data_IF_383735959050
#
_entry.id   IF_383735959050
#
_cell.length_a   1.000
_cell.length_b   1.000
_cell.length_c   1.000
_cell.angle_alpha   90.00
_cell.angle_beta   90.00
_cell.angle_gamma   90.00
#
_symmetry.space_group_name_H-M   'P 1'
#
loop_
_entity.id
_entity.type
_entity.pdbx_description
1 polymer ?
#
# COMPACT_ATOMS: atom_id res chain seq x y z
N UNK A 1 26.37 -10.60 8.97
CA UNK A 1 27.72 -9.88 8.80
C UNK A 1 27.14 -8.87 9.11
N UNK A 2 27.71 -7.45 9.80
CA UNK A 2 26.94 -6.06 9.78
C UNK A 2 27.17 -5.32 8.49
N UNK A 3 26.23 -4.60 8.13
CA UNK A 3 26.56 -3.59 6.52
C UNK A 3 26.56 -2.10 7.37
N UNK A 4 27.01 -1.70 6.15
CA UNK A 4 27.92 -0.11 6.44
C UNK A 4 25.77 0.38 5.68
N UNK A 5 25.63 1.64 6.89
CA UNK A 5 24.51 2.67 6.33
C UNK A 5 24.65 3.06 5.10
N UNK A 6 23.61 3.14 4.47
CA UNK A 6 23.56 4.03 3.02
C UNK A 6 24.26 5.60 3.52
N UNK A 7 23.54 5.91 4.68
CA UNK A 7 23.60 7.21 4.91
C UNK A 7 24.84 7.66 5.94
N UNK A 8 25.84 6.82 6.31
CA UNK A 8 27.09 7.08 6.46
C UNK A 8 28.21 7.88 5.51
N UNK A 9 27.48 8.07 3.94
CA UNK A 9 27.75 8.78 3.57
C UNK A 9 28.07 10.55 3.39
N UNK A 10 26.61 10.41 4.17
CA UNK A 10 26.45 12.14 4.77
C UNK A 10 26.37 12.15 6.26
N UNK A 11 26.48 11.36 7.24
CA UNK A 11 26.56 11.41 8.62
C UNK A 11 27.89 11.42 9.21
N UNK A 12 29.08 10.34 8.13
CA UNK A 12 30.23 10.03 9.33
C UNK A 12 31.52 11.03 8.34
N UNK A 13 32.41 10.97 8.88
CA UNK A 13 33.81 11.72 8.27
C UNK A 13 34.24 13.04 8.81
N UNK A 14 34.92 13.59 8.68
CA UNK A 14 35.33 15.20 8.81
C UNK A 14 34.74 15.84 8.00
N UNK A 15 35.23 15.37 6.66
CA UNK A 15 34.28 16.07 5.02
C UNK A 15 32.65 16.34 5.59
N UNK A 16 31.92 15.57 6.23
CA UNK A 16 30.70 15.54 5.84
C UNK A 16 29.94 16.45 6.96
N UNK A 17 31.36 17.63 7.99
CA UNK A 17 30.57 18.05 8.48
C UNK A 17 29.29 19.13 8.41
N UNK A 18 29.63 19.58 6.85
CA UNK A 18 28.35 20.13 5.65
C UNK A 18 27.15 19.78 6.20
N UNK A 19 27.09 18.49 5.65
CA UNK A 19 26.02 17.75 5.71
C UNK A 19 25.45 17.47 6.61
N UNK A 20 25.81 16.93 8.05
CA UNK A 20 25.91 17.09 9.21
C UNK A 20 25.39 18.19 9.61
N UNK A 21 25.65 19.15 9.07
CA UNK A 21 24.85 20.15 9.91
C UNK A 21 23.59 20.77 8.94
N UNK A 22 23.15 20.20 7.83
CA UNK A 22 22.27 20.75 7.54
C UNK A 22 20.95 19.50 8.03
N UNK A 23 21.25 17.95 8.28
CA UNK A 23 20.83 17.24 8.88
C UNK A 23 20.64 17.62 10.36
N UNK A 24 21.10 18.76 10.98
CA UNK A 24 20.92 18.98 12.42
C UNK A 24 19.78 20.25 12.09
N UNK A 25 19.61 20.97 11.04
CA UNK A 25 18.81 22.12 10.84
C UNK A 25 17.88 21.36 10.45
N UNK A 26 17.49 19.81 9.65
CA UNK A 26 16.05 19.74 9.65
C UNK A 26 15.71 18.91 10.85
N UNK A 27 16.46 19.21 11.97
CA UNK A 27 16.07 18.59 13.40
C UNK A 27 16.60 17.17 13.69
N UNK A 28 17.28 16.69 13.37
CA UNK A 28 18.21 14.98 13.43
C UNK A 28 19.14 15.44 14.79
N UNK A 29 18.99 15.09 15.35
CA UNK A 29 19.55 15.09 16.85
C UNK A 29 20.66 14.31 17.23
N UNK A 30 21.65 14.50 17.74
CA UNK A 30 23.19 14.04 18.11
C UNK A 30 23.24 12.99 18.64
N UNK A 31 21.98 12.36 18.81
CA UNK A 31 21.97 10.63 19.06
C UNK A 31 21.26 9.93 18.09
N UNK A 32 20.95 10.24 16.95
CA UNK A 32 20.61 9.98 15.85
C UNK A 32 21.52 10.03 14.81
N UNK A 33 22.70 10.21 15.09
CA UNK A 33 23.92 10.47 13.61
C UNK A 33 24.40 8.99 14.10
N UNK A 34 24.11 8.59 12.78
CA UNK A 34 25.08 6.85 12.55
C UNK A 34 24.25 5.86 13.12
N UNK A 35 23.09 6.59 13.32
CA UNK A 35 21.52 5.40 13.02
C UNK A 35 21.10 5.48 11.78
N UNK A 36 19.86 4.56 11.45
CA UNK A 36 19.14 4.50 10.28
C UNK A 36 18.63 5.62 9.89
N UNK A 37 18.78 6.13 9.11
CA UNK A 37 17.44 7.13 8.27
C UNK A 37 16.26 7.04 7.69
N UNK A 38 15.27 6.68 7.94
CA UNK A 38 14.09 6.26 7.55
C UNK A 38 13.28 7.20 6.62
N UNK A 39 13.22 7.04 5.32
CA UNK A 39 12.43 7.93 4.16
C UNK A 39 11.20 7.18 4.75
N UNK A 40 10.34 8.60 4.86
CA UNK A 40 8.46 8.18 4.69
C UNK A 40 8.08 8.78 3.61
N UNK A 41 7.64 7.74 2.92
CA UNK A 41 7.26 8.12 1.12
C UNK A 41 6.38 8.37 1.58
N UNK A 42 5.49 9.27 1.44
CA UNK A 42 4.57 9.79 1.43
C UNK A 42 3.54 10.46 -0.09
N UNK A 43 2.37 10.56 0.50
CA UNK A 43 1.58 11.04 -0.99
C UNK A 43 0.72 11.76 -1.07
N UNK A 44 0.49 12.69 0.30
CA UNK A 44 -0.34 13.93 1.04
C UNK A 44 -0.73 14.61 0.03
N UNK A 45 -2.00 14.91 -0.54
CA UNK A 45 -2.23 16.36 -1.39
C UNK A 45 -3.99 16.42 -1.31
N UNK A 46 -4.57 17.69 -1.45
CA UNK A 46 -5.63 18.20 -0.91
C UNK A 46 -6.69 17.25 -2.58
N UNK A 47 -5.57 16.89 -3.05
CA UNK A 47 -6.78 16.87 -4.72
C UNK A 47 -6.76 15.43 -4.68
N UNK A 48 -6.92 14.48 -3.77
CA UNK A 48 -7.30 13.46 -4.04
C UNK A 48 -7.73 12.73 -2.35
N UNK A 49 -9.22 12.31 -2.15
CA UNK A 49 -9.68 12.19 -0.91
C UNK A 49 -9.48 11.06 -0.17
N UNK A 50 -8.72 9.84 -0.93
CA UNK A 50 -7.46 8.86 -0.45
C UNK A 50 -6.41 9.91 0.25
N UNK A 51 -6.21 10.52 -0.08
CA UNK A 51 -4.58 11.32 0.62
C UNK A 51 -4.85 12.47 1.59
N UNK A 52 -6.12 13.07 1.49
CA UNK A 52 -6.30 14.40 2.25
C UNK A 52 -5.63 14.65 3.67
N UNK A 53 -5.89 13.28 4.39
CA UNK A 53 -5.31 13.14 5.93
C UNK A 53 -3.97 12.59 6.11
N UNK A 54 -3.37 12.36 5.04
CA UNK A 54 -1.74 11.18 4.85
C UNK A 54 -1.00 12.33 5.78
N UNK A 55 -0.95 13.59 5.80
CA UNK A 55 -0.22 14.46 5.62
C UNK A 55 -0.23 14.18 7.89
N UNK A 56 -1.11 14.12 8.10
CA UNK A 56 -1.50 14.28 9.71
C UNK A 56 -0.49 12.63 10.30
N UNK A 57 -0.84 11.09 9.63
CA UNK A 57 -0.06 10.36 9.01
C UNK A 57 1.20 10.38 8.99
N UNK A 58 1.71 10.87 8.05
CA UNK A 58 3.02 11.07 7.91
C UNK A 58 3.79 11.43 9.07
N UNK A 59 3.11 12.58 9.87
CA UNK A 59 3.94 13.33 11.38
C UNK A 59 3.60 12.34 12.63
N UNK A 60 2.38 11.09 12.50
CA UNK A 60 2.34 10.07 13.53
C UNK A 60 3.69 9.23 13.22
N UNK A 61 3.31 8.88 12.33
CA UNK A 61 4.63 8.06 11.84
C UNK A 61 5.85 8.19 12.38
N UNK A 62 6.31 9.58 11.45
CA UNK A 62 7.63 10.54 12.26
C UNK A 62 8.14 10.23 13.23
N UNK A 63 6.62 10.40 14.09
CA UNK A 63 6.61 10.73 15.87
C UNK A 63 7.26 9.05 16.14
N UNK A 64 6.54 7.89 15.82
CA UNK A 64 6.76 6.51 16.24
C UNK A 64 8.46 5.95 15.99
N UNK A 65 8.22 6.47 14.61
CA UNK A 65 10.10 6.29 14.18
C UNK A 65 11.40 6.30 15.19
N UNK A 66 10.97 8.08 15.10
CA UNK A 66 12.04 8.86 16.55
C UNK A 66 11.65 8.61 17.84
N UNK A 67 10.52 7.95 18.07
CA UNK A 67 10.78 7.55 20.30
C UNK A 67 11.50 6.08 20.11
N UNK A 68 11.53 5.46 18.95
CA UNK A 68 12.34 4.39 18.55
C UNK A 68 14.04 4.96 18.43
N UNK A 69 14.41 6.08 18.17
CA UNK A 69 16.05 6.30 18.52
C UNK A 69 16.69 6.34 16.81
N UNK A 70 15.71 6.77 15.81
CA UNK A 70 15.91 6.83 14.10
C UNK A 70 15.40 8.12 14.01
N UNK A 71 16.01 8.65 12.91
CA UNK A 71 15.62 10.17 12.16
C UNK A 71 14.99 9.57 11.27
N UNK A 72 13.88 10.07 11.40
CA UNK A 72 12.78 10.08 9.96
C UNK A 72 12.49 10.83 9.41
N UNK A 73 12.88 11.04 7.93
CA UNK A 73 12.68 12.79 7.02
C UNK A 73 11.81 12.43 5.69
N UNK A 74 10.10 12.85 5.64
CA UNK A 74 9.10 12.98 5.01
C UNK A 74 9.10 13.61 3.68
N UNK A 75 8.90 13.22 2.82
CA UNK A 75 8.72 13.76 1.26
C UNK A 75 7.79 13.14 0.90
N UNK A 76 6.61 13.97 0.03
CA UNK A 76 6.03 13.60 -0.64
C UNK A 76 5.81 13.48 -2.12
N UNK A 77 5.29 12.26 -3.12
CA UNK A 77 5.21 12.19 -4.46
C UNK A 77 4.00 12.92 -4.69
N UNK A 78 4.00 13.07 -6.13
CA UNK A 78 2.46 13.00 -6.58
C UNK A 78 1.82 12.23 -6.64
N UNK A 79 0.14 12.59 -6.02
CA UNK A 79 -1.23 11.84 -6.46
C UNK A 79 -1.77 12.30 -7.50
N UNK A 80 -2.39 11.30 -8.56
CA UNK A 80 -3.47 12.15 -9.53
C UNK A 80 -5.06 11.29 -8.80
N UNK A 81 -6.31 11.95 -8.71
CA UNK A 81 -7.35 11.27 -8.73
C UNK A 81 -7.52 10.51 -9.83
N UNK A 82 -7.82 9.81 -9.73
CA UNK A 82 -8.68 9.05 -11.37
C UNK A 82 -9.95 9.14 -11.33
N UNK A 83 -10.68 8.97 -10.68
CA UNK A 83 -11.85 9.36 -10.15
C UNK A 83 -12.76 10.65 -10.34
N UNK A 84 -11.69 12.08 -9.88
CA UNK A 84 -11.77 13.11 -10.72
C UNK A 84 -11.33 13.42 -11.81
N UNK A 85 -10.19 12.87 -12.70
CA UNK A 85 -10.03 12.67 -13.77
C UNK A 85 -10.95 12.13 -15.16
N UNK A 86 -11.44 11.23 -14.64
CA UNK A 86 -12.40 10.53 -15.34
C UNK A 86 -13.16 11.47 -15.84
N UNK A 87 -13.50 10.66 -17.55
CA UNK A 87 -14.54 11.66 -18.32
C UNK A 87 -13.71 12.46 -19.22
N UNK A 88 -12.69 13.34 -19.01
CA UNK A 88 -11.58 14.55 -19.59
C UNK A 88 -10.56 14.08 -19.58
N UNK A 89 -9.52 14.58 -20.60
CA UNK A 89 -8.47 14.94 -20.97
C UNK A 89 -7.29 14.67 -19.89
N UNK A 90 -7.64 14.86 -18.75
CA UNK A 90 -6.71 15.00 -17.22
C UNK A 90 -6.84 13.31 -17.12
N UNK A 91 -7.36 12.49 -17.32
CA UNK A 91 -7.10 10.66 -17.71
C UNK A 91 -5.57 10.80 -17.99
N UNK A 92 -5.35 11.58 -18.97
CA UNK A 92 -4.09 10.74 -20.11
C UNK A 92 -3.07 10.56 -19.00
N UNK A 93 -2.86 11.52 -17.72
CA UNK A 93 -1.82 11.80 -16.65
C UNK A 93 -1.79 10.74 -15.85
N UNK A 94 -3.02 10.08 -15.92
CA UNK A 94 -3.40 8.85 -14.57
C UNK A 94 -2.18 7.83 -14.64
N UNK A 95 -1.81 7.24 -15.67
CA UNK A 95 -1.22 5.77 -15.90
C UNK A 95 0.07 6.68 -16.28
N UNK A 96 0.90 7.27 -16.59
CA UNK A 96 2.34 7.38 -16.89
C UNK A 96 2.77 8.35 -15.49
N UNK A 97 1.85 8.55 -14.71
CA UNK A 97 2.11 9.22 -13.29
C UNK A 97 2.90 8.43 -12.18
N UNK A 98 2.28 6.66 -12.48
CA UNK A 98 2.86 5.90 -11.72
C UNK A 98 4.50 5.03 -11.93
N UNK A 99 4.84 5.94 -13.31
CA UNK A 99 6.96 5.75 -13.30
C UNK A 99 6.95 6.89 -12.68
N UNK A 100 6.64 8.87 -12.81
CA UNK A 100 7.59 9.09 -12.58
C UNK A 100 6.74 9.08 -10.54
N UNK A 101 6.02 8.60 -9.96
CA UNK A 101 5.89 8.40 -8.53
C UNK A 101 7.14 7.80 -8.23
N UNK A 102 7.60 6.56 -9.16
CA UNK A 102 8.66 5.53 -8.78
C UNK A 102 9.58 5.85 -9.22
N UNK A 103 9.99 7.05 -10.09
CA UNK A 103 11.23 7.88 -10.38
C UNK A 103 11.50 8.70 -9.13
N UNK A 104 10.57 10.00 -8.65
CA UNK A 104 11.14 10.57 -8.14
C UNK A 104 10.99 9.90 -6.36
N UNK A 105 10.68 8.31 -5.83
CA UNK A 105 10.71 7.83 -5.11
C UNK A 105 12.40 7.31 -5.15
N UNK A 106 12.98 6.75 -6.16
CA UNK A 106 14.27 6.48 -6.16
C UNK A 106 15.28 7.58 -6.01
N UNK A 107 14.69 8.77 -6.72
CA UNK A 107 15.73 9.62 -6.68
C UNK A 107 16.30 10.54 -5.59
N UNK A 108 14.91 10.44 -4.18
CA UNK A 108 14.99 11.16 -2.86
C UNK A 108 15.28 10.44 -2.58
N UNK A 109 15.52 8.79 -2.16
CA UNK A 109 16.14 7.84 -1.27
C UNK A 109 17.39 7.71 -1.69
N UNK A 110 18.02 7.59 -3.38
CA UNK A 110 19.32 7.41 -3.21
C UNK A 110 20.06 8.92 -3.00
N UNK A 111 19.90 9.79 -3.40
CA UNK A 111 20.41 11.39 -3.41
C UNK A 111 20.83 11.43 -1.57
N UNK A 112 20.12 11.22 -0.88
CA UNK A 112 19.49 11.76 0.17
C UNK A 112 20.49 10.02 1.17
N UNK A 113 20.75 9.38 0.80
CA UNK A 113 21.08 7.53 1.09
C UNK A 113 20.56 7.63 2.24
N UNK A 114 18.84 7.32 2.22
CA UNK A 114 18.40 7.10 3.20
C UNK A 114 18.41 5.85 3.35
N UNK A 115 18.50 4.19 4.44
CA UNK A 115 18.90 3.20 5.05
C UNK A 115 17.68 2.33 4.72
N UNK A 116 16.48 2.98 4.76
CA UNK A 116 15.39 1.99 5.04
C UNK A 116 13.91 3.10 4.72
N UNK A 117 12.93 2.64 4.14
CA UNK A 117 11.97 3.85 3.87
C UNK A 117 10.33 2.49 3.89
N UNK A 118 9.32 3.87 4.86
CA UNK A 118 7.77 3.36 4.71
C UNK A 118 7.01 4.19 3.78
N UNK A 119 6.36 3.64 2.94
CA UNK A 119 5.78 4.07 1.54
C UNK A 119 4.14 4.58 2.62
N UNK A 120 3.60 4.83 2.65
CA UNK A 120 2.40 5.94 3.22
C UNK A 120 1.28 5.83 1.59
N UNK A 121 0.87 5.32 1.28
CA UNK A 121 0.20 4.69 -0.35
C UNK A 121 -1.19 4.68 0.15
N UNK A 122 -1.89 4.62 -1.20
CA UNK A 122 -3.57 5.06 -0.96
C UNK A 122 -4.28 4.72 -2.52
N UNK A 123 -3.75 5.31 -3.37
CA UNK A 123 -4.80 5.07 -5.19
C UNK A 123 -4.00 4.92 -5.62
N UNK A 124 -4.55 4.65 -7.03
CA UNK A 124 -4.50 3.57 -8.06
C UNK A 124 -2.74 3.40 -8.59
N UNK A 125 -2.63 5.05 -8.60
CA UNK A 125 -1.18 4.56 -9.55
C UNK A 125 -0.04 4.96 -8.46
N UNK A 126 -0.16 5.49 -7.16
CA UNK A 126 0.12 5.81 -6.12
C UNK A 126 1.30 4.24 -5.35
N UNK A 127 0.48 3.44 -5.25
CA UNK A 127 0.45 1.89 -4.25
C UNK A 127 1.57 1.48 -5.29
N UNK A 128 0.98 1.04 -6.74
CA UNK A 128 2.33 0.23 -7.44
C UNK A 128 3.73 0.99 -8.01
N UNK A 129 3.41 2.14 -8.21
CA UNK A 129 4.82 3.15 -8.29
C UNK A 129 5.73 2.97 -7.00
N UNK A 130 4.93 3.48 -6.35
CA UNK A 130 5.93 3.03 -4.94
C UNK A 130 6.34 1.57 -4.93
N UNK A 131 5.85 0.57 -5.12
CA UNK A 131 6.50 -0.79 -5.33
C UNK A 131 7.32 -0.80 -6.32
N UNK A 132 7.05 -0.19 -7.32
CA UNK A 132 8.15 -0.58 -8.28
C UNK A 132 9.51 0.35 -7.82
N UNK A 133 9.35 1.66 -7.13
CA UNK A 133 10.49 1.80 -6.40
C UNK A 133 11.21 1.25 -5.30
N UNK A 134 9.93 0.49 -4.46
CA UNK A 134 11.28 -0.34 -3.83
C UNK A 134 11.95 -1.83 -3.94
N UNK A 135 10.96 -2.43 -5.36
CA UNK A 135 11.83 -3.60 -5.52
C UNK A 135 13.10 -2.94 -6.40
N UNK A 136 13.38 -1.90 -7.33
CA UNK A 136 14.62 -1.29 -7.43
C UNK A 136 15.69 -0.54 -6.97
N UNK A 137 15.14 0.43 -5.72
CA UNK A 137 16.05 0.53 -4.82
C UNK A 137 16.28 -0.88 -3.64
N UNK A 138 15.67 -2.19 -3.17
CA UNK A 138 15.88 -3.24 -2.65
C UNK A 138 16.55 -3.01 -0.82
N UNK A 139 16.23 -1.83 -0.66
CA UNK A 139 16.28 -1.30 0.62
C UNK A 139 15.36 -1.86 1.80
N UNK A 140 15.49 -1.94 3.24
CA UNK A 140 14.27 -2.45 3.86
C UNK A 140 12.99 -1.53 3.74
N UNK A 141 12.34 -2.25 3.67
CA UNK A 141 10.56 -1.34 2.94
C UNK A 141 9.85 -1.87 3.76
N UNK A 142 8.44 -1.29 4.25
CA UNK A 142 7.44 -1.62 4.53
C UNK A 142 6.43 -0.36 4.07
N UNK A 143 5.12 -1.24 3.66
CA UNK A 143 3.85 -0.50 2.95
C UNK A 143 2.94 -0.25 4.25
N UNK A 144 2.22 0.72 3.98
CA UNK A 144 0.80 1.12 5.09
C UNK A 144 0.15 1.90 3.93
N UNK A 145 -1.14 1.49 3.88
CA UNK A 145 -2.47 2.15 2.97
C UNK A 145 -2.72 3.27 3.69
N UNK A 146 -3.09 4.07 3.64
CA UNK A 146 -4.15 5.17 3.99
C UNK A 146 -5.27 4.91 4.39
N UNK A 147 -5.58 3.34 4.20
CA UNK A 147 -7.21 2.92 3.93
C UNK A 147 -8.19 3.19 3.05
N UNK A 148 -9.52 2.61 2.87
CA UNK A 148 -10.23 3.08 2.09
C UNK A 148 -11.03 3.81 2.83
N UNK A 149 -12.03 4.47 1.90
CA UNK A 149 -13.37 5.17 2.68
C UNK A 149 -14.86 4.27 2.89
N UNK A 150 -15.35 4.42 3.73
CA UNK A 150 -16.53 4.06 3.96
C UNK A 150 -17.56 4.47 2.83
N UNK A 151 -18.38 3.15 2.65
CA UNK A 151 -19.61 3.18 1.66
C UNK A 151 -20.09 4.17 1.89
N UNK A 152 -20.70 5.30 0.99
CA UNK A 152 -22.17 6.37 1.02
C UNK A 152 -23.17 6.04 1.69
N UNK A 153 -24.41 6.28 2.10
CA UNK A 153 -25.53 5.97 2.07
C UNK A 153 -26.46 7.09 2.08
N UNK A 154 -27.79 6.81 1.38
CA UNK A 154 -28.68 7.63 1.15
C UNK A 154 -29.87 6.45 0.96
N UNK A 155 -31.16 7.24 1.49
CA UNK A 155 -32.48 6.53 1.32
C UNK A 155 -32.05 4.85 2.08
N UNK A 156 -31.45 4.58 2.80
CA UNK A 156 -31.13 3.18 3.50
C UNK A 156 -30.42 1.97 2.05
N UNK A 157 -29.54 2.77 1.17
CA UNK A 157 -29.04 2.36 0.06
C UNK A 157 -27.24 2.94 0.28
N UNK A 158 -26.70 2.17 0.37
CA UNK A 158 -25.29 1.98 0.24
C UNK A 158 -24.51 2.31 -0.89
N UNK A 159 -23.82 3.28 -1.39
CA UNK A 159 -23.58 4.11 -2.54
C UNK A 159 -21.97 4.33 -2.29
N UNK A 160 -21.55 4.88 -4.00
CA UNK A 160 -20.47 4.63 -4.07
C UNK A 160 -20.28 5.84 -5.45
N UNK A 161 -19.00 5.95 -5.45
CA UNK A 161 -18.35 7.00 -7.02
C UNK A 161 -19.50 6.53 -8.10
N UNK A 162 -19.49 5.32 -8.11
CA UNK A 162 -19.98 4.72 -9.73
C UNK A 162 -21.18 4.82 -9.40
N UNK A 163 -22.62 4.85 -8.70
CA UNK A 163 -23.69 5.04 -8.14
C UNK A 163 -24.18 6.77 -8.70
N UNK A 164 -22.96 7.29 -8.40
CA UNK A 164 -23.06 8.87 -8.67
C UNK A 164 -22.74 8.71 -10.10
N UNK A 165 -22.28 8.01 -10.77
CA UNK A 165 -21.75 8.22 -12.16
C UNK A 165 -22.90 7.92 -13.23
N UNK A 166 -24.12 6.85 -12.76
CA UNK A 166 -25.01 5.73 -13.43
C UNK A 166 -25.99 6.48 -13.37
N UNK A 167 -25.97 6.99 -11.71
CA UNK A 167 -27.56 7.79 -11.81
C UNK A 167 -27.32 9.51 -12.39
N UNK A 168 -26.11 9.93 -12.40
CA UNK A 168 -26.10 11.40 -13.37
C UNK A 168 -26.21 11.23 -14.81
N UNK A 169 -25.91 9.60 -15.23
CA UNK A 169 -26.02 9.39 -16.72
C UNK A 169 -27.54 9.02 -17.43
N UNK A 170 -28.25 8.84 -16.03
CA UNK A 170 -30.42 8.78 -16.19
C UNK A 170 -30.71 9.51 -16.39
N UNK A 171 -31.29 10.28 -17.54
CA UNK A 171 -32.13 11.03 -17.92
C UNK A 171 -33.77 10.89 -17.13
N UNK A 172 -33.78 9.45 -16.41
CA UNK A 172 -35.32 9.64 -15.81
C UNK A 172 -35.34 10.11 -13.81
N UNK A 173 -34.00 10.54 -13.80
CA UNK A 173 -33.12 10.30 -12.61
C UNK A 173 -33.27 11.97 -12.33
N UNK A 174 -33.95 13.19 -11.56
CA UNK A 174 -34.02 14.26 -10.96
C UNK A 174 -32.72 14.87 -10.59
N UNK A 175 -32.71 16.07 -10.86
CA UNK A 175 -31.24 17.10 -10.71
C UNK A 175 -31.20 16.97 -9.34
N UNK A 176 -32.11 16.85 -8.59
CA UNK A 176 -31.94 16.71 -6.68
C UNK A 176 -32.03 15.65 -6.21
N UNK A 177 -32.33 14.45 -6.81
CA UNK A 177 -31.34 13.28 -6.89
C UNK A 177 -30.41 12.69 -6.85
N UNK A 178 -30.01 13.40 -7.72
CA UNK A 178 -28.48 13.15 -8.35
C UNK A 178 -27.48 14.09 -7.74
N UNK A 179 -28.14 15.26 -7.02
CA UNK A 179 -27.56 16.08 -6.02
C UNK A 179 -27.67 15.68 -4.99
N UNK A 180 -28.35 14.87 -4.07
CA UNK A 180 -28.48 14.20 -3.07
C UNK A 180 -27.36 13.02 -3.29
N UNK A 181 -27.30 12.24 -4.38
CA UNK A 181 -26.56 11.01 -4.47
C UNK A 181 -25.07 11.69 -4.77
N UNK A 182 -24.51 12.79 -5.06
CA UNK A 182 -23.42 13.32 -5.02
C UNK A 182 -22.89 13.89 -3.71
N UNK A 183 -23.82 14.36 -2.46
CA UNK A 183 -23.19 14.60 -1.33
C UNK A 183 -23.00 13.70 -0.76
N UNK A 184 -23.40 12.21 -0.60
CA UNK A 184 -23.75 11.11 0.34
C UNK A 184 -22.59 9.81 -0.45
N UNK A 185 -22.76 9.95 -1.72
CA UNK A 185 -21.43 8.61 -2.56
C UNK A 185 -20.00 8.46 -1.14
N UNK A 186 -19.79 9.85 -1.55
CA UNK A 186 -17.97 10.04 -0.45
C UNK A 186 -18.10 10.53 0.74
N UNK A 187 -18.10 10.11 1.91
CA UNK A 187 -18.57 10.48 3.02
C UNK A 187 -17.78 11.02 3.51
N UNK A 188 -16.33 9.94 3.81
CA UNK A 188 -15.39 10.21 4.26
C UNK A 188 -13.92 10.02 3.70
N UNK A 189 -12.60 10.83 4.28
CA UNK A 189 -11.42 10.38 3.73
C UNK A 189 -11.24 8.83 3.62
N UNK A 190 -10.45 8.82 2.65
CA UNK A 190 -10.21 7.69 1.86
C UNK A 190 -9.84 7.05 0.78
N UNK A 191 -9.16 5.87 -0.21
CA UNK A 191 -9.94 5.72 -1.36
C UNK A 191 -11.16 4.68 -1.65
N UNK A 192 -11.27 4.81 -2.03
CA UNK A 192 -12.81 4.17 -3.03
C UNK A 192 -13.41 2.91 -2.01
N UNK A 193 -14.49 3.11 -1.65
CA UNK A 193 -14.78 1.78 -0.90
C UNK A 193 -15.52 0.86 -1.48
N UNK A 194 -15.13 0.30 -2.61
CA UNK A 194 -15.11 -1.11 -3.63
C UNK A 194 -13.73 -1.70 -3.79
N UNK A 195 -13.84 -2.80 -4.12
CA UNK A 195 -12.82 -3.19 -4.51
C UNK A 195 -11.73 -2.76 -6.24
N UNK A 196 -12.10 -1.61 -5.95
CA UNK A 196 -11.07 -0.28 -7.55
C UNK A 196 -9.86 -1.01 -7.72
N UNK A 197 -9.08 -0.28 -8.17
CA UNK A 197 -7.44 -0.87 -8.52
C UNK A 197 -6.79 0.06 -7.41
N UNK A 198 -7.20 0.81 -6.77
CA UNK A 198 -6.66 1.66 -5.41
C UNK A 198 -6.95 0.31 -4.25
N UNK A 199 -8.00 -0.38 -4.02
CA UNK A 199 -7.92 -1.13 -3.06
C UNK A 199 -8.17 -2.57 -3.38
N UNK A 200 -7.73 -2.97 -4.56
CA UNK A 200 -7.05 -4.36 -5.04
C UNK A 200 -5.31 -4.09 -4.92
N UNK A 201 -4.65 -2.73 -5.28
CA UNK A 201 -3.36 -2.80 -5.11
C UNK A 201 -3.24 -3.15 -3.47
N UNK A 202 -3.50 -2.38 -3.01
CA UNK A 202 -3.23 -2.36 -1.06
C UNK A 202 -3.59 -3.56 -1.12
N UNK A 203 -4.67 -4.88 -1.51
CA UNK A 203 -4.86 -6.08 -0.78
C UNK A 203 -3.64 -6.32 -1.18
N UNK A 204 -3.38 -6.60 -2.64
CA UNK A 204 -2.38 -7.50 -3.20
C UNK A 204 -1.15 -6.63 -2.35
N UNK A 205 -0.62 -5.81 -2.21
CA UNK A 205 0.62 -5.76 -1.41
C UNK A 205 1.02 -6.56 -0.11
N UNK A 206 -0.58 -6.87 0.74
CA UNK A 206 -0.29 -7.44 1.95
C UNK A 206 -0.60 -8.95 1.04
N UNK A 207 -0.76 -9.14 0.07
CA UNK A 207 -0.78 -10.76 0.09
C UNK A 207 0.79 -10.85 -0.39
N UNK A 208 1.65 -10.27 -1.31
CA UNK A 208 2.69 -9.76 -1.88
C UNK A 208 3.75 -10.37 -0.94
N UNK A 209 3.43 -9.76 0.90
CA UNK A 209 3.51 -9.76 1.96
C UNK A 209 4.81 -8.61 2.52
N UNK A 210 4.05 -7.50 1.73
CA UNK A 210 5.03 -6.09 1.78
C UNK A 210 4.31 -5.19 2.73
N UNK A 211 3.28 -5.40 3.37
CA UNK A 211 2.18 -5.12 3.94
C UNK A 211 1.65 -6.09 4.82
N UNK A 212 1.47 -5.50 6.35
CA UNK A 212 0.69 -5.90 7.65
C UNK A 212 -0.71 -6.50 6.94
N UNK A 213 -1.20 -7.13 7.90
CA UNK A 213 -2.98 -7.85 7.59
C UNK A 213 -3.58 -6.71 7.97
N UNK A 214 -4.77 -6.47 7.53
CA UNK A 214 -5.74 -5.40 7.21
C UNK A 214 -5.40 -3.92 6.53
N UNK A 215 -4.22 -3.92 6.24
CA UNK A 215 -3.78 -3.00 4.82
C UNK A 215 -4.97 -2.82 4.00
N UNK A 216 -5.55 -3.40 3.53
CA UNK A 216 -6.24 -3.01 2.09
C UNK A 216 -7.28 -3.31 2.78
N UNK A 217 -7.93 -3.28 3.96
CA UNK A 217 -9.56 -3.75 4.10
C UNK A 217 -10.16 -2.70 5.37
N UNK A 218 -9.09 -2.55 5.83
CA UNK A 218 -9.60 -1.58 7.61
C UNK A 218 -9.92 0.23 6.92
N UNK A 219 -11.18 0.15 7.31
CA UNK A 219 -11.15 1.95 6.34
C UNK A 219 -10.35 2.87 7.00
N UNK A 220 -10.20 4.04 6.41
CA UNK A 220 -9.68 5.13 7.12
C UNK A 220 -9.30 5.78 8.22
N UNK A 221 -11.16 5.98 8.54
CA UNK A 221 -11.61 6.50 10.06
C UNK A 221 -11.52 5.03 11.08
N UNK A 222 -11.30 3.90 11.16
CA UNK A 222 -11.12 2.85 12.06
C UNK A 222 -10.35 3.02 12.59
N UNK A 223 -10.48 2.69 13.97
CA UNK A 223 -9.55 3.00 15.26
C UNK A 223 -8.28 2.58 14.57
N UNK A 224 -8.35 0.91 14.32
CA UNK A 224 -7.18 0.24 14.49
C UNK A 224 -6.48 0.62 13.80
N UNK A 225 -6.95 1.55 12.42
CA UNK A 225 -6.14 1.85 10.99
C UNK A 225 -5.19 2.78 11.77
N UNK A 226 -5.03 3.71 12.93
CA UNK A 226 -3.95 4.07 13.39
C UNK A 226 -2.90 3.47 14.20
N UNK A 227 -3.79 2.37 14.69
CA UNK A 227 -2.39 1.22 15.04
C UNK A 227 -1.92 0.79 14.05
N UNK A 228 -2.65 0.45 12.97
CA UNK A 228 -1.45 0.00 12.20
C UNK A 228 -0.36 0.84 11.38
N UNK A 229 -0.53 1.98 11.05
CA UNK A 229 0.49 2.99 11.42
C UNK A 229 1.51 3.04 12.08
N UNK A 230 1.04 2.44 13.38
CA UNK A 230 2.07 2.60 13.97
C UNK A 230 3.20 1.16 14.64
N UNK A 231 2.40 -0.26 13.98
CA UNK A 231 3.19 -1.04 14.31
C UNK A 231 3.83 -1.53 13.00
N UNK A 232 3.41 -0.71 11.42
CA UNK A 232 4.53 -0.41 10.29
C UNK A 232 5.73 0.62 10.87
N UNK A 233 5.48 1.51 11.75
CA UNK A 233 6.36 2.62 12.22
C UNK A 233 7.52 1.36 12.87
N UNK A 234 7.34 0.96 13.69
CA UNK A 234 8.11 -0.44 14.82
C UNK A 234 8.96 -1.26 14.09
N UNK A 235 7.85 -2.13 12.61
CA UNK A 235 8.34 -3.15 12.01
C UNK A 235 9.36 -2.15 11.01
N UNK A 236 9.79 -1.29 10.95
CA UNK A 236 10.45 -0.72 9.79
C UNK A 236 11.56 -0.78 10.11
N UNK A 237 11.96 -0.31 11.62
CA UNK A 237 13.01 0.25 12.43
C UNK A 237 13.23 -1.24 12.75
N UNK A 238 13.06 -1.76 12.98
CA UNK A 238 13.41 -4.03 13.30
C UNK A 238 13.97 -3.97 12.29
N UNK A 239 12.82 -3.97 10.68
CA UNK A 239 13.75 -4.40 9.62
C UNK A 239 14.70 -4.05 9.44
N UNK A 240 15.50 -2.34 9.38
CA UNK A 240 16.80 -1.94 9.46
C UNK A 240 17.93 -1.94 10.34
N UNK A 241 17.31 -2.32 11.08
CA UNK A 241 18.34 -3.36 12.29
C UNK A 241 18.84 -4.35 11.68
N UNK A 242 17.77 -5.30 11.49
CA UNK A 242 17.74 -6.94 11.03
C UNK A 242 18.83 -6.84 10.01
N UNK A 243 18.58 -5.58 8.66
CA UNK A 243 19.38 -6.17 7.44
C UNK A 243 20.93 -5.00 8.00
N UNK A 244 20.74 -4.04 8.99
CA UNK A 244 22.06 -3.45 8.67
C UNK A 244 22.89 -3.83 9.69
N UNK A 245 22.32 -4.55 11.07
CA UNK A 245 23.20 -5.12 12.11
C UNK A 245 23.47 -6.64 11.84
N UNK A 246 22.04 -7.34 11.56
CA UNK A 246 23.07 -8.72 11.85
C UNK A 246 22.65 -9.17 9.90
N UNK A 247 22.41 -8.50 9.21
CA UNK A 247 22.92 -8.87 7.52
C UNK A 247 21.76 -9.34 6.82
N UNK A 248 20.76 -9.91 7.67
CA UNK A 248 19.47 -10.56 7.58
C UNK A 248 18.85 -9.85 5.81
N UNK A 249 19.45 -10.14 4.65
CA UNK A 249 18.72 -10.10 3.50
C UNK A 249 17.08 -10.22 3.35
N UNK A 250 16.54 -11.17 4.20
CA UNK A 250 14.90 -11.98 4.00
C UNK A 250 14.07 -10.58 4.38
N UNK A 251 14.35 -9.28 5.16
CA UNK A 251 13.60 -8.19 5.22
C UNK A 251 13.44 -7.31 3.60
N UNK A 252 14.10 -7.81 2.86
CA UNK A 252 14.24 -6.90 1.49
C UNK A 252 13.30 -6.99 0.95
N UNK A 253 12.78 -6.03 -0.13
CA UNK A 253 11.53 -6.04 -0.80
C UNK A 253 11.76 -7.36 -1.91
N UNK A 254 12.87 -7.40 -2.72
CA UNK A 254 12.83 -8.45 -3.82
C UNK A 254 13.15 -9.94 -3.20
N UNK A 255 13.40 -9.90 -1.62
CA UNK A 255 13.29 -11.35 -1.19
C UNK A 255 12.05 -11.83 -0.50
N UNK A 256 10.89 -11.25 -0.60
CA UNK A 256 9.70 -11.28 -0.18
C UNK A 256 8.59 -11.49 -1.12
N UNK A 257 9.20 -10.31 -2.48
CA UNK A 257 7.86 -10.39 -4.08
C UNK A 257 8.88 -11.35 -4.66
N UNK A 258 8.84 -12.48 -4.58
CA UNK A 258 9.26 -14.02 -5.22
C UNK A 258 8.26 -14.04 -6.15
N UNK A 259 8.39 -14.69 -7.52
CA UNK A 259 7.42 -15.26 -8.15
C UNK A 259 6.53 -16.18 -7.51
N UNK A 260 6.35 -16.75 -6.45
CA UNK A 260 6.13 -17.50 -5.72
C UNK A 260 4.28 -16.46 -5.22
N UNK A 261 4.90 -14.94 -4.69
CA UNK A 261 4.23 -14.18 -3.89
C UNK A 261 3.51 -13.34 -4.68
N UNK A 262 4.07 -13.42 -5.91
CA UNK A 262 3.15 -12.66 -7.33
C UNK A 262 1.89 -13.66 -7.66
N UNK A 263 2.41 -15.20 -7.73
CA UNK A 263 1.59 -15.57 -8.19
C UNK A 263 0.01 -16.05 -7.31
N UNK A 264 0.25 -15.99 -6.00
CA UNK A 264 -0.61 -15.89 -4.86
C UNK A 264 -1.10 -14.56 -4.77
N UNK A 265 -0.61 -13.32 -4.97
CA UNK A 265 -1.27 -12.07 -5.14
C UNK A 265 -2.38 -12.20 -6.48
N UNK A 266 -2.04 -12.62 -7.84
CA UNK A 266 -2.88 -12.47 -8.49
C UNK A 266 -4.16 -13.70 -8.34
N UNK A 267 -3.73 -14.76 -7.74
CA UNK A 267 -5.14 -15.69 -7.28
C UNK A 267 -5.39 -14.97 -6.53
N UNK A 268 -5.42 -14.09 -5.30
CA UNK A 268 -5.85 -13.69 -4.98
C UNK A 268 -6.94 -12.69 -5.64
N UNK A 269 -6.28 -12.01 -6.32
CA UNK A 269 -7.05 -10.59 -7.02
C UNK A 269 -8.34 -11.42 -8.39
N UNK A 270 -7.92 -12.50 -8.51
CA UNK A 270 -8.89 -12.77 -9.12
C UNK A 270 -10.19 -13.52 -7.84
N UNK A 271 -9.55 -14.00 -6.95
CA UNK A 271 -11.01 -14.68 -6.22
C UNK A 271 -11.43 -13.51 -5.42
N UNK A 272 -11.18 -12.42 -5.53
CA UNK A 272 -11.83 -11.31 -4.80
C UNK A 272 -12.30 -10.42 -5.77
N UNK A 273 -12.43 -10.30 -6.90
CA UNK A 273 -12.79 -9.71 -8.27
C UNK A 273 -12.30 -8.57 -7.98
N UNK A 274 -11.26 -8.71 -7.95
CA UNK A 274 -10.13 -7.57 -8.37
C UNK A 274 -10.26 -6.98 -9.67
N UNK A 275 -9.58 -5.71 -9.58
CA UNK A 275 -9.50 -4.88 -11.05
C UNK A 275 -8.35 -4.82 -11.35
N UNK A 276 -9.03 -4.94 -13.28
CA UNK A 276 -7.94 -5.17 -14.14
C UNK A 276 -7.05 -4.61 -14.29
N UNK A 277 -6.88 -3.33 -13.86
CA UNK A 277 -5.65 -2.52 -13.74
C UNK A 277 -4.28 -3.19 -12.87
N UNK A 278 -4.70 -4.23 -12.27
CA UNK A 278 -3.43 -4.85 -11.08
C UNK A 278 -3.06 -5.50 -12.48
N UNK A 279 -3.56 -5.99 -13.29
CA UNK A 279 -2.85 -7.07 -14.18
C UNK A 279 -1.51 -6.23 -14.31
N UNK A 280 -1.65 -5.03 -15.12
CA UNK A 280 -0.80 -4.49 -15.64
C UNK A 280 0.34 -3.48 -14.56
N UNK A 281 0.10 -3.65 -13.18
CA UNK A 281 0.82 -3.20 -12.08
C UNK A 281 1.77 -4.18 -11.65
N UNK A 282 1.18 -5.62 -11.37
CA UNK A 282 1.76 -6.62 -11.32
C UNK A 282 2.91 -6.98 -11.94
N UNK A 283 2.61 -6.51 -13.17
CA UNK A 283 3.53 -7.04 -14.63
C UNK A 283 5.31 -6.27 -14.49
N UNK A 284 4.27 -4.85 -14.23
CA UNK A 284 5.21 -3.69 -14.00
C UNK A 284 6.26 -3.72 -12.72
N UNK A 285 5.72 -4.15 -11.70
CA UNK A 285 6.23 -4.69 -9.96
C UNK A 285 7.28 -5.60 -10.57
N UNK A 286 7.07 -6.78 -10.97
CA UNK A 286 7.69 -8.01 -11.20
C UNK A 286 8.97 -7.66 -12.05
N UNK A 287 8.58 -6.78 -13.03
CA UNK A 287 9.53 -6.02 -14.00
C UNK A 287 10.55 -5.60 -13.36
N UNK A 288 10.18 -5.10 -12.42
CA UNK A 288 11.25 -4.14 -11.41
C UNK A 288 11.91 -4.76 -10.48
N UNK A 289 11.49 -5.90 -9.97
CA UNK A 289 12.16 -6.86 -9.17
C UNK A 289 12.89 -8.37 -9.85
N UNK A 290 12.93 -8.53 -11.35
CA UNK A 290 13.45 -9.06 -12.21
C UNK A 290 12.58 -10.20 -11.71
N UNK A 291 11.86 -10.57 -11.51
CA UNK A 291 10.65 -11.94 -11.66
C UNK A 291 10.00 -11.95 -12.70
N UNK A 292 10.26 -13.52 -13.10
CA UNK A 292 9.86 -13.81 -14.00
C UNK A 292 8.21 -14.41 -14.24
N UNK A 293 7.50 -13.33 -13.99
CA UNK A 293 5.77 -13.24 -14.07
C UNK A 293 5.35 -12.57 -14.91
N UNK A 294 4.88 -13.27 -15.99
CA UNK A 294 4.19 -13.21 -17.50
C UNK A 294 2.24 -13.32 -17.28
N UNK A 295 2.33 -12.95 -18.38
CA UNK A 295 0.67 -12.98 -18.91
C UNK A 295 -0.10 -14.65 -19.35
N UNK A 296 1.13 -15.27 -19.18
CA UNK A 296 0.33 -16.68 -19.02
C UNK A 296 0.45 -17.36 -17.82
N UNK A 297 0.92 -16.62 -17.34
CA UNK A 297 0.73 -16.94 -16.08
C UNK A 297 -0.82 -16.98 -15.13
N UNK A 298 -0.93 -15.40 -15.63
CA UNK A 298 -2.15 -14.87 -15.15
C UNK A 298 -3.39 -15.44 -15.92
N UNK A 299 -3.18 -15.82 -17.27
CA UNK A 299 -4.12 -16.73 -18.02
C UNK A 299 -4.34 -18.24 -17.28
N UNK A 300 -3.27 -19.00 -16.71
CA UNK A 300 -3.49 -20.16 -16.56
C UNK A 300 -4.25 -19.94 -14.99
N UNK A 301 -4.06 -18.83 -13.81
CA UNK A 301 -4.64 -18.96 -13.04
C UNK A 301 -5.87 -18.27 -12.88
N UNK A 302 -6.26 -17.17 -14.01
CA UNK A 302 -7.82 -17.22 -14.49
C UNK A 302 -8.32 -18.27 -14.80
N UNK A 303 -8.04 -19.83 -14.89
CA UNK A 303 -8.69 -20.64 -14.84
C UNK A 303 -8.80 -21.60 -14.56
N UNK A 304 -8.03 -21.45 -12.90
CA UNK A 304 -8.00 -22.21 -11.52
C UNK A 304 -8.81 -21.76 -10.90
N UNK A 305 -8.28 -20.33 -10.24
CA UNK A 305 -9.11 -19.66 -9.57
C UNK A 305 -10.58 -19.64 -9.18
N UNK A 306 -11.20 -19.78 -8.34
CA UNK A 306 -12.83 -19.53 -8.04
C UNK A 306 -12.84 -18.10 -7.80
N UNK A 307 -13.98 -17.33 -8.41
CA UNK A 307 -14.05 -16.38 -7.48
C UNK A 307 -15.37 -16.39 -6.15
N UNK A 308 -14.40 -15.81 -5.12
CA UNK A 308 -14.74 -16.40 -3.44
C UNK A 308 -15.52 -15.01 -3.42
N UNK A 309 -15.00 -13.57 -4.21
CA UNK A 309 -15.81 -12.11 -3.17
C UNK A 309 -16.29 -11.45 -4.14
N UNK A 310 -17.43 -11.21 -3.86
CA UNK A 310 -18.12 -9.87 -5.04
C UNK A 310 -18.26 -8.82 -4.51
N UNK A 311 -17.82 -7.55 -4.44
CA UNK A 311 -18.16 -6.47 -3.57
C UNK A 311 -18.08 -5.05 -5.08
N UNK A 312 -18.65 -4.09 -4.44
CA UNK A 312 -18.39 -3.23 -5.21
C UNK A 312 -17.12 -3.44 -6.15
N UNK A 313 -17.13 -3.09 -7.84
CA UNK A 313 -18.68 -2.41 -8.51
C UNK A 313 -19.48 -3.45 -9.01
N UNK A 314 -18.68 -4.72 -8.71
CA UNK A 314 -19.65 -6.34 -8.88
C UNK A 314 -20.83 -6.23 -8.50
N UNK A 315 -21.33 -5.93 -7.37
CA UNK A 315 -22.30 -6.05 -6.55
C UNK A 315 -22.86 -4.53 -5.94
N UNK A 316 -24.12 -4.16 -5.63
CA UNK A 316 -24.25 -2.91 -5.03
C UNK A 316 -24.26 -3.20 -4.06
N UNK A 317 -23.94 -4.28 -3.40
CA UNK A 317 -24.47 -4.77 -1.75
C UNK A 317 -23.89 -4.84 -0.72
N UNK A 318 -22.51 -4.87 -1.45
CA UNK A 318 -21.09 -5.26 -0.62
C UNK A 318 -20.29 -4.10 -0.93
N UNK A 319 -19.36 -3.73 0.15
CA UNK A 319 -18.34 -3.01 0.15
C UNK A 319 -16.75 -3.20 0.74
N UNK A 320 -16.24 -2.94 0.83
CA UNK A 320 -14.58 -3.54 0.96
C UNK A 320 -14.58 -3.28 3.00
N UNK A 321 -15.56 -2.54 3.42
CA UNK A 321 -15.73 -2.58 4.75
C UNK A 321 -16.86 -3.96 5.20
N UNK A 322 -17.09 -4.77 4.60
CA UNK A 322 -17.34 -6.00 4.71
C UNK A 322 -16.65 -6.65 4.22
N UNK A 323 -15.68 -7.01 3.57
CA UNK A 323 -14.54 -7.47 3.42
C UNK A 323 -13.89 -7.67 4.67
N UNK A 324 -13.60 -6.46 5.49
CA UNK A 324 -12.74 -6.06 6.28
C UNK A 324 -13.72 -7.20 7.84
N UNK A 325 -15.00 -6.67 7.72
CA UNK A 325 -15.80 -7.58 9.07
C UNK A 325 -15.58 -8.99 8.47
N UNK A 326 -15.82 -9.44 7.21
CA UNK A 326 -15.40 -11.32 7.20
C UNK A 326 -13.92 -11.45 7.49
N UNK A 327 -13.36 -10.99 7.87
CA UNK A 327 -11.34 -11.41 8.17
C UNK A 327 -10.72 -10.97 7.13
N UNK A 328 -11.09 -9.89 6.33
CA UNK A 328 -10.42 -8.93 5.70
C UNK A 328 -9.53 -9.84 4.36
N UNK A 329 -8.22 -9.64 4.04
CA UNK A 329 -7.45 -10.48 2.77
C UNK A 329 -7.10 -11.57 3.38
N UNK A 330 -6.73 -11.72 4.63
CA UNK A 330 -6.45 -13.11 5.08
C UNK A 330 -7.05 -14.32 4.99
N UNK A 331 -8.47 -13.72 5.70
CA UNK A 331 -9.64 -15.01 5.38
C UNK A 331 -9.77 -15.34 4.11
N UNK A 332 -9.77 -14.57 2.90
CA UNK A 332 -9.76 -15.16 1.51
C UNK A 332 -8.59 -16.11 1.11
N UNK A 333 -7.43 -15.53 1.94
CA UNK A 333 -5.77 -16.35 1.62
C UNK A 333 -5.86 -17.95 2.43
N UNK A 334 -6.63 -17.81 3.41
CA UNK A 334 -7.14 -18.71 3.80
C UNK A 334 -8.10 -19.79 3.07
N UNK A 335 -9.40 -19.33 2.89
CA UNK A 335 -10.25 -20.13 2.06
C UNK A 335 -8.86 -20.99 0.25
N UNK A 336 -8.36 -20.11 0.10
CA UNK A 336 -7.54 -20.68 -1.09
C UNK A 336 -6.15 -21.26 -0.44
N UNK A 337 -5.93 -21.30 0.68
CA UNK A 337 -5.06 -22.27 1.04
C UNK A 337 -5.66 -23.56 1.60
N UNK A 338 -6.50 -23.63 2.02
CA UNK A 338 -7.84 -24.85 2.07
C UNK A 338 -7.49 -25.46 0.64
N UNK A 339 -8.54 -24.42 -0.12
CA UNK A 339 -8.44 -25.10 -1.85
C UNK A 339 -6.88 -25.47 -2.11
N UNK A 340 -5.54 -25.73 -1.56
CA UNK A 340 -4.57 -25.83 -2.00
C UNK A 340 -4.39 -25.05 -3.28
N UNK A 341 -4.85 -23.70 -3.69
CA UNK A 341 -4.72 -22.61 -4.89
C UNK A 341 -3.62 -21.77 -4.32
N UNK A 342 -2.81 -21.33 -3.36
CA UNK A 342 -1.43 -20.61 -3.30
C UNK A 342 -0.70 -21.10 -2.29
N UNK A 343 0.56 -20.82 -2.37
CA UNK A 343 2.02 -21.52 -1.31
C UNK A 343 1.73 -20.51 -0.59
N UNK A 344 1.47 -21.24 1.02
CA UNK A 344 1.33 -20.58 2.65
C UNK A 344 3.18 -20.30 3.11
N UNK A 345 3.87 -20.72 2.65
CA UNK A 345 5.31 -20.71 2.51
C UNK A 345 6.22 -19.32 2.46
N UNK A 346 5.49 -18.50 1.72
CA UNK A 346 6.05 -17.73 1.20
C UNK A 346 6.33 -16.26 2.30
N UNK A 347 7.55 -15.75 2.21
CA UNK A 347 7.74 -14.74 3.83
C UNK A 347 6.85 -13.42 3.64
N UNK A 348 6.74 -13.09 4.89
CA UNK A 348 6.23 -11.77 4.66
C UNK A 348 7.25 -10.54 5.18
N UNK A 349 6.62 -9.30 5.08
CA UNK A 349 7.83 -8.25 5.60
C UNK A 349 8.05 -8.31 7.21
N UNK A 350 6.59 -8.64 8.29
CA UNK A 350 6.76 -8.90 9.70
C UNK A 350 7.91 -10.16 10.09
N UNK A 351 8.48 -10.60 8.70
CA UNK A 351 9.17 -11.96 9.24
C UNK A 351 8.22 -13.48 9.65
N UNK A 352 6.83 -13.30 9.58
CA UNK A 352 5.94 -14.36 9.53
C UNK A 352 6.45 -14.86 7.95
N UNK A 353 5.62 -16.70 7.19
CA UNK A 353 5.38 -17.12 6.67
C UNK A 353 3.99 -16.79 6.23
N UNK A 354 3.16 -17.02 5.12
CA UNK A 354 2.17 -16.96 5.17
C UNK A 354 0.81 -17.82 5.83
N UNK A 355 1.12 -19.35 6.19
CA UNK A 355 1.19 -19.87 6.61
C UNK A 355 0.73 -19.25 8.65
N UNK A 356 1.64 -18.97 9.25
CA UNK A 356 1.93 -18.45 10.54
C UNK A 356 0.60 -17.63 10.11
N UNK A 357 0.87 -16.28 9.43
CA UNK A 357 0.08 -15.16 9.19
C UNK A 357 -1.33 -15.48 9.26
N UNK A 358 -2.15 -16.38 8.75
CA UNK A 358 -3.15 -17.05 8.39
C UNK A 358 -3.45 -18.10 9.45
N UNK A 359 -2.39 -18.99 10.59
CA UNK A 359 -2.86 -19.11 12.16
C UNK A 359 -2.91 -17.66 12.80
N UNK A 360 -2.99 -16.57 12.70
CA UNK A 360 -2.40 -15.85 13.92
C UNK A 360 -3.80 -14.57 13.47
N UNK A 361 -4.26 -14.55 12.44
CA UNK A 361 -5.28 -13.18 11.99
C UNK A 361 -6.18 -13.86 11.37
N UNK A 362 -6.57 -15.28 10.62
CA UNK A 362 -7.80 -15.95 10.08
C UNK A 362 -9.04 -15.63 11.17
N UNK A 363 -9.89 -15.68 10.90
CA UNK A 363 -10.97 -15.41 11.69
C UNK A 363 -12.02 -16.72 12.00
N UNK A 364 -11.15 -18.04 11.19
CA UNK A 364 -11.43 -19.03 11.25
C UNK A 364 -10.35 -19.59 12.61
N UNK A 365 -9.51 -19.04 12.78
CA UNK A 365 -8.62 -19.76 13.48
C UNK A 365 -8.82 -19.63 15.06
N UNK A 366 -8.64 -21.20 15.67
CA UNK A 366 -8.69 -21.50 16.89
C UNK A 366 -8.29 -20.27 18.33
N UNK A 367 -7.45 -19.34 18.22
CA UNK A 367 -7.19 -18.59 18.94
C UNK A 367 -8.05 -17.00 18.89
#
# INVERSE_FOLDING_TARGET
MKKQLRSSFSTQGRRMAGARALWAANGMKKNQMGKPIIAIVNSFTQFVPGHVHLHEIGQLVKAEIEKLGCFAAEFNTIAIDDGIAMGHDGMLYSLPSRDIIADSVEYMVNAHKADAMICISNCDKITPGMLMAAMRLNIPAVFVSGGPMEAGEWNGQHLDLIDAMIKSADESVSDQEVANIEQNACPTCGCCSGMFTANSMNCLNEAIGLALPGNGTIVATHENRTQLFKDAAELIVKNAKLYYEEGDESVLPCSIATRQAFLNAMTLDIAMGGSTNTVLHLLAIAHEAEVDFKMDDIDMLSRKAPCLCKVAPNTQKYHIQDVNRAGGIIAIMDELAKGGLIDTSVRRVDGMSLAEAINEYSITSPN
#
